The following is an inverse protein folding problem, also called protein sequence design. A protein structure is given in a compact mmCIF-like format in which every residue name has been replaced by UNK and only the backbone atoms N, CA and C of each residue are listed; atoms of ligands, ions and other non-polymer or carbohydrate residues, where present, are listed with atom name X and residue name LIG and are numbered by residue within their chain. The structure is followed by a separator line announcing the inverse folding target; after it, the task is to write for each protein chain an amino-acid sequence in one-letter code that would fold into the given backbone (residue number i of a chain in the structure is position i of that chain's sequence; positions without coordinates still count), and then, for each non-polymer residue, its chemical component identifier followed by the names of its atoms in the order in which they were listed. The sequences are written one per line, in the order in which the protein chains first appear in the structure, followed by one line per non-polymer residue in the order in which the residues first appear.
data_IF_737456101782
#
_entry.id   IF_737456101782
#
_cell.length_a   1.000
_cell.length_b   1.000
_cell.length_c   1.000
_cell.angle_alpha   90.00
_cell.angle_beta   90.00
_cell.angle_gamma   90.00
#
_symmetry.space_group_name_H-M   'P 1'
#
loop_
_entity.id
_entity.type
_entity.pdbx_description
1 polymer ?
#
# COMPACT_ATOMS: atom_id res chain seq x y z
N UNK A 1 53.62 -13.03 -58.03
CA UNK A 1 52.56 -12.44 -59.12
C UNK A 1 51.59 -11.36 -58.39
N UNK A 2 52.05 -10.33 -59.31
CA UNK A 2 51.75 -8.80 -58.99
C UNK A 2 50.06 -8.76 -58.57
N UNK A 3 49.33 -7.81 -57.79
CA UNK A 3 49.12 -6.65 -58.03
C UNK A 3 48.61 -5.79 -56.86
N UNK A 4 48.89 -4.75 -56.94
CA UNK A 4 48.33 -3.35 -56.05
C UNK A 4 47.90 -3.34 -55.09
N UNK A 5 48.88 -2.03 -54.05
CA UNK A 5 47.98 -1.79 -53.41
C UNK A 5 46.98 -0.43 -53.62
N UNK A 6 45.98 -0.37 -52.77
CA UNK A 6 45.73 1.54 -52.74
C UNK A 6 44.95 1.98 -51.82
N UNK A 7 45.44 2.88 -51.16
CA UNK A 7 44.38 3.65 -49.90
C UNK A 7 43.16 3.66 -49.34
N UNK A 8 43.09 3.50 -48.40
CA UNK A 8 41.90 4.04 -47.55
C UNK A 8 41.66 5.47 -47.76
N UNK A 9 40.01 6.44 -47.48
CA UNK A 9 38.95 5.52 -46.86
C UNK A 9 38.40 6.92 -46.89
N UNK A 10 36.58 6.16 -47.42
CA UNK A 10 35.63 6.76 -47.89
C UNK A 10 34.56 6.57 -46.76
N UNK A 11 34.74 7.33 -45.74
CA UNK A 11 33.68 8.16 -44.94
C UNK A 11 32.61 8.94 -45.50
N UNK A 12 31.45 8.14 -45.97
CA UNK A 12 30.60 8.67 -46.31
C UNK A 12 28.98 7.75 -46.68
N UNK A 13 28.99 6.72 -46.60
CA UNK A 13 27.47 6.05 -46.11
C UNK A 13 27.03 6.36 -45.08
N UNK A 14 26.92 7.46 -44.35
CA UNK A 14 25.60 7.31 -43.35
C UNK A 14 24.38 8.09 -43.89
N UNK A 15 23.58 7.17 -43.80
CA UNK A 15 21.58 7.59 -43.84
C UNK A 15 21.08 6.69 -44.48
N UNK A 16 20.32 5.89 -43.72
CA UNK A 16 19.04 6.36 -42.82
C UNK A 16 18.90 4.96 -42.00
N UNK A 17 18.85 4.67 -40.98
CA UNK A 17 18.47 3.41 -40.26
C UNK A 17 18.42 4.02 -38.81
N UNK A 18 17.39 4.87 -38.45
CA UNK A 18 17.02 5.41 -37.18
C UNK A 18 16.35 4.11 -36.51
N UNK A 19 17.63 3.41 -35.83
CA UNK A 19 17.04 1.88 -34.84
C UNK A 19 17.44 2.87 -33.51
N UNK A 20 16.75 4.16 -33.24
CA UNK A 20 16.78 4.34 -31.97
C UNK A 20 15.94 5.37 -31.32
N UNK A 21 14.14 4.86 -31.29
CA UNK A 21 13.47 4.89 -30.18
C UNK A 21 12.64 3.80 -30.31
N UNK A 22 12.89 2.69 -28.86
CA UNK A 22 11.93 2.02 -28.53
C UNK A 22 12.06 1.81 -27.16
N UNK A 23 12.74 2.43 -26.48
CA UNK A 23 13.15 2.39 -25.20
C UNK A 23 13.14 3.32 -23.53
N UNK A 24 12.19 4.24 -23.92
CA UNK A 24 12.26 5.17 -23.18
C UNK A 24 10.38 6.12 -22.90
N UNK A 25 9.15 5.07 -23.06
CA UNK A 25 8.28 5.58 -22.88
C UNK A 25 7.19 4.50 -21.36
N UNK A 26 8.40 3.81 -20.55
CA UNK A 26 7.66 2.58 -19.55
C UNK A 26 8.19 3.57 -18.05
N UNK A 27 8.83 4.54 -17.73
CA UNK A 27 9.15 4.71 -16.52
C UNK A 27 7.80 5.73 -15.90
N UNK A 28 7.45 7.17 -16.77
CA UNK A 28 6.90 7.88 -15.83
C UNK A 28 5.22 7.66 -15.63
N UNK A 29 5.02 6.69 -16.20
CA UNK A 29 3.32 6.49 -15.99
C UNK A 29 2.91 6.32 -14.59
N UNK A 30 3.68 5.94 -13.62
CA UNK A 30 3.03 5.32 -12.30
C UNK A 30 3.00 6.55 -11.58
N UNK A 31 4.11 7.21 -11.37
CA UNK A 31 4.19 8.64 -10.37
C UNK A 31 3.00 9.07 -10.45
N UNK A 32 2.44 9.63 -11.74
CA UNK A 32 1.46 10.51 -11.56
C UNK A 32 0.34 10.48 -10.49
N UNK A 33 0.01 9.55 -10.93
CA UNK A 33 -1.44 8.89 -9.73
C UNK A 33 -1.45 8.98 -8.30
N UNK A 34 -0.40 8.97 -7.96
CA UNK A 34 0.04 9.04 -5.94
C UNK A 34 0.31 10.26 -5.66
N UNK A 35 0.05 10.83 -6.58
CA UNK A 35 0.52 12.58 -6.14
C UNK A 35 -0.82 13.00 -5.80
N UNK A 36 -1.78 12.52 -6.53
CA UNK A 36 -3.34 13.24 -6.25
C UNK A 36 -4.19 12.30 -5.07
N UNK A 37 -3.43 10.93 -4.41
CA UNK A 37 -4.31 10.31 -3.31
C UNK A 37 -4.62 11.70 -2.14
N UNK A 38 -5.52 11.92 -1.48
CA UNK A 38 -5.92 12.08 -0.05
C UNK A 38 -4.83 11.65 0.66
N UNK A 39 -4.60 12.88 1.49
CA UNK A 39 -3.25 12.53 2.36
C UNK A 39 -4.06 12.39 3.76
N UNK A 40 -3.42 11.19 4.47
CA UNK A 40 -3.42 10.07 5.71
C UNK A 40 -2.96 11.56 6.63
N UNK A 41 -3.89 12.10 7.46
CA UNK A 41 -3.24 12.91 8.52
C UNK A 41 -2.95 11.94 10.02
N UNK A 42 -1.81 12.24 10.83
CA UNK A 42 -2.08 11.06 12.23
C UNK A 42 -1.77 12.08 12.73
N UNK A 43 -2.36 11.98 14.03
CA UNK A 43 -2.71 12.78 15.21
C UNK A 43 -2.54 11.88 16.66
N UNK A 44 -1.43 12.03 17.06
CA UNK A 44 -0.99 11.62 18.56
C UNK A 44 -1.81 12.46 19.67
N UNK A 45 -2.39 11.82 20.60
CA UNK A 45 -3.61 12.59 21.76
C UNK A 45 -2.56 12.37 22.65
N UNK A 46 -2.84 12.72 24.22
CA UNK A 46 -2.22 13.07 25.07
C UNK A 46 -1.64 12.03 25.97
N UNK A 47 -2.53 10.70 25.64
CA UNK A 47 -1.93 9.67 25.72
C UNK A 47 -1.42 8.43 25.22
N UNK A 48 -0.56 9.14 24.03
CA UNK A 48 0.00 8.62 23.44
C UNK A 48 -1.04 7.67 21.98
N UNK A 49 -2.16 7.87 22.07
CA UNK A 49 -3.52 7.34 21.08
C UNK A 49 -2.83 7.69 20.24
N UNK A 50 -2.59 7.65 18.87
CA UNK A 50 -2.36 7.59 17.32
C UNK A 50 -3.69 7.38 16.45
N UNK A 51 -4.42 8.87 15.89
CA UNK A 51 -5.68 8.66 15.11
C UNK A 51 -5.09 8.75 13.59
N UNK A 52 -5.24 7.92 12.75
CA UNK A 52 -4.78 7.90 11.29
C UNK A 52 -6.09 8.18 10.71
N UNK A 53 -6.00 9.56 9.88
CA UNK A 53 -7.65 9.94 9.56
C UNK A 53 -7.02 10.09 7.62
N UNK A 54 -8.04 10.24 6.94
CA UNK A 54 -7.53 9.96 5.32
C UNK A 54 -9.32 10.71 4.97
N UNK A 55 -9.25 11.68 4.67
CA UNK A 55 -10.60 11.69 4.04
C UNK A 55 -11.18 11.56 2.57
N UNK A 56 -12.63 11.21 2.59
CA UNK A 56 -13.08 10.91 1.38
C UNK A 56 -14.35 11.38 0.93
N UNK A 57 -14.36 11.65 -0.18
CA UNK A 57 -15.90 12.26 -0.59
C UNK A 57 -16.87 11.49 -0.43
N UNK A 58 -17.49 10.34 0.02
CA UNK A 58 -18.17 9.32 -0.08
C UNK A 58 -18.97 9.08 1.20
N UNK A 59 -20.21 8.98 0.93
CA UNK A 59 -21.21 9.08 1.88
C UNK A 59 -21.27 7.62 2.94
N UNK A 60 -20.27 6.56 3.07
CA UNK A 60 -19.93 5.56 3.53
C UNK A 60 -18.49 6.29 4.45
N UNK A 61 -18.41 5.70 5.50
CA UNK A 61 -16.83 5.97 6.58
C UNK A 61 -16.37 4.34 7.00
N UNK A 62 -15.20 4.15 7.01
CA UNK A 62 -14.90 2.63 7.89
C UNK A 62 -13.70 3.54 9.10
N UNK A 63 -14.71 2.92 10.15
CA UNK A 63 -13.75 3.21 11.33
C UNK A 63 -13.04 1.99 12.09
N UNK A 64 -11.64 2.35 12.57
CA UNK A 64 -11.38 0.84 12.91
C UNK A 64 -10.04 0.84 14.12
N UNK A 65 -10.13 -0.11 15.10
CA UNK A 65 -9.02 0.60 15.82
C UNK A 65 -7.59 -1.08 15.52
N UNK A 66 -6.77 -0.90 15.83
CA UNK A 66 -5.77 -1.31 15.56
C UNK A 66 -4.36 -1.17 17.03
N UNK A 67 -4.59 -2.42 17.01
CA UNK A 67 -3.74 -2.98 18.34
C UNK A 67 -2.90 -3.60 17.91
N UNK A 68 -1.46 -3.66 18.29
CA UNK A 68 -0.23 -4.24 18.41
C UNK A 68 -0.02 -4.88 18.75
N UNK A 69 -1.13 -6.20 19.20
CA UNK A 69 -1.17 -7.51 19.69
C UNK A 69 -1.10 -8.36 18.54
N UNK A 70 -1.17 -10.08 19.21
CA UNK A 70 -1.16 -11.33 18.26
C UNK A 70 -0.30 -12.30 19.16
N UNK A 71 -0.67 -13.44 18.45
CA UNK A 71 0.06 -15.07 18.68
C UNK A 71 1.60 -14.74 19.16
N UNK A 72 2.02 -13.45 18.14
CA UNK A 72 3.31 -13.66 18.05
C UNK A 72 3.70 -13.17 19.81
N UNK A 73 3.00 -12.11 20.28
CA UNK A 73 3.40 -11.92 21.67
C UNK A 73 2.22 -12.51 22.86
N UNK A 74 1.92 -13.92 22.61
CA UNK A 74 1.47 -14.65 23.66
C UNK A 74 2.91 -15.96 23.92
N UNK A 75 3.15 -16.16 25.00
CA UNK A 75 3.80 -17.50 26.31
C UNK A 75 3.03 -18.80 25.91
N UNK A 76 3.52 -19.94 25.82
CA UNK A 76 3.15 -21.10 25.43
C UNK A 76 2.65 -21.48 26.81
N UNK A 77 2.21 -20.47 27.68
CA UNK A 77 0.85 -20.83 28.77
C UNK A 77 -0.31 -19.88 28.37
N UNK A 78 -0.27 -18.70 27.44
CA UNK A 78 -1.06 -17.99 27.14
C UNK A 78 -1.52 -18.26 25.47
N UNK A 79 -1.18 -19.48 25.02
CA UNK A 79 -1.24 -19.94 23.52
C UNK A 79 -2.76 -19.75 22.90
N UNK A 80 -3.57 -18.44 22.11
CA UNK A 80 -4.70 -18.77 21.68
C UNK A 80 -5.65 -17.80 22.58
N UNK A 81 -4.89 -17.25 23.37
CA UNK A 81 -5.59 -16.07 24.09
C UNK A 81 -6.22 -14.68 22.90
N UNK A 82 -5.44 -14.34 22.69
CA UNK A 82 -5.94 -13.73 21.34
C UNK A 82 -7.33 -13.71 20.44
N UNK A 83 -7.09 -15.23 20.03
CA UNK A 83 -8.19 -15.51 19.15
C UNK A 83 -9.07 -16.19 19.96
N UNK A 84 -9.09 -16.23 21.44
CA UNK A 84 -10.57 -16.49 22.14
C UNK A 84 -10.72 -15.19 22.57
N UNK A 85 -9.97 -14.04 22.62
CA UNK A 85 -10.67 -12.81 23.09
C UNK A 85 -11.21 -12.04 21.72
N UNK A 86 -10.91 -12.52 20.56
CA UNK A 86 -11.61 -11.90 19.20
C UNK A 86 -13.19 -12.73 19.45
N UNK A 87 -13.57 -13.46 19.37
CA UNK A 87 -14.72 -14.25 20.04
C UNK A 87 -16.15 -13.77 20.92
N UNK A 88 -15.11 -13.40 22.32
CA UNK A 88 -15.67 -12.86 23.44
C UNK A 88 -15.41 -11.19 22.97
N UNK A 89 -15.17 -10.48 21.97
CA UNK A 89 -15.44 -8.75 22.07
C UNK A 89 -17.08 -8.98 21.45
N UNK A 90 -17.47 -9.49 20.73
CA UNK A 90 -19.01 -9.89 20.53
C UNK A 90 -19.74 -10.16 21.56
N UNK A 91 -19.81 -10.98 22.72
CA UNK A 91 -20.46 -10.95 23.37
C UNK A 91 -21.31 -10.53 24.22
N UNK A 92 -20.56 -8.96 24.46
CA UNK A 92 -21.27 -8.46 24.86
C UNK A 92 -20.12 -7.52 25.95
N UNK A 93 -20.97 -6.46 26.31
CA UNK A 93 -20.00 -5.34 27.16
C UNK A 93 -20.61 -5.02 28.83
N UNK A 94 -19.87 -4.53 29.64
CA UNK A 94 -20.60 -4.07 30.86
C UNK A 94 -21.95 -3.50 30.44
N UNK A 95 -22.20 -2.66 29.60
CA UNK A 95 -23.47 -1.74 29.15
C UNK A 95 -24.14 -2.28 28.13
N UNK A 96 -23.63 -3.28 27.41
CA UNK A 96 -24.67 -3.71 26.01
C UNK A 96 -24.47 -5.17 25.67
N UNK A 97 -25.17 -6.16 25.84
CA UNK A 97 -25.81 -7.04 25.50
C UNK A 97 -25.38 -7.65 23.82
N UNK A 98 -24.73 -8.86 24.12
CA UNK A 98 -24.70 -9.04 22.58
C UNK A 98 -26.17 -8.49 21.69
N UNK A 99 -27.28 -8.92 21.86
CA UNK A 99 -28.30 -9.03 21.13
C UNK A 99 -28.54 -7.09 21.15
N UNK A 100 -28.04 -6.21 22.16
CA UNK A 100 -28.26 -5.06 21.69
C UNK A 100 -27.21 -4.45 20.42
N UNK A 101 -26.21 -4.85 20.87
CA UNK A 101 -24.80 -4.99 19.81
C UNK A 101 -25.75 -5.29 18.57
N UNK A 102 -26.13 -6.11 18.38
CA UNK A 102 -26.72 -7.08 16.28
C UNK A 102 -27.27 -6.00 15.97
N UNK A 103 -28.44 -5.55 17.18
CA UNK A 103 -29.44 -4.76 16.74
C UNK A 103 -28.85 -3.31 16.57
N UNK A 104 -28.10 -2.70 17.14
CA UNK A 104 -27.38 -1.23 17.35
C UNK A 104 -26.71 -1.40 15.90
N UNK A 105 -25.88 -2.42 15.53
CA UNK A 105 -25.10 -2.39 13.98
C UNK A 105 -26.12 -2.38 13.06
N UNK A 106 -27.02 -3.12 12.92
CA UNK A 106 -28.12 -3.64 11.76
C UNK A 106 -28.99 -2.41 11.81
N UNK A 107 -29.80 -1.62 12.52
CA UNK A 107 -30.52 -0.78 12.34
C UNK A 107 -30.15 0.66 11.67
#
# INVERSE_FOLDING_TARGET
MNILKISTPLCSLLRSCSVRKAHQLTRATFAQPLLNLPETKVTELDNGFKVATQSSDSGSATVGLWIDAGSRFESPETNGVGNFFEKMLLKGTKQRSEKDIAAEISN
#
